data_IF_005120942592
#
_entry.id   IF_005120942592
#
_cell.length_a   1.000
_cell.length_b   1.000
_cell.length_c   1.000
_cell.angle_alpha   90.00
_cell.angle_beta   90.00
_cell.angle_gamma   90.00
#
_symmetry.space_group_name_H-M   'P 1'
#
loop_
_entity.id
_entity.type
_entity.pdbx_description
1 polymer ?
#
# COMPACT_ATOMS: atom_id res chain seq x y z
N UNK A 1 25.61 15.55 43.44
CA UNK A 1 26.01 15.37 42.21
C UNK A 1 24.33 14.19 41.47
N UNK A 2 24.39 13.50 41.54
CA UNK A 2 22.86 12.51 40.99
C UNK A 2 21.76 13.78 41.41
N UNK A 3 21.59 14.18 41.61
CA UNK A 3 20.11 15.34 42.09
C UNK A 3 20.93 16.52 41.17
N UNK A 4 22.17 16.82 41.30
CA UNK A 4 22.75 17.93 40.50
C UNK A 4 22.63 17.69 39.12
N UNK A 5 22.84 16.59 38.39
CA UNK A 5 22.97 16.10 37.15
C UNK A 5 21.66 15.36 36.56
N UNK A 6 20.68 14.84 37.61
CA UNK A 6 19.86 14.29 37.05
C UNK A 6 18.23 15.02 37.47
N UNK A 7 18.81 15.80 38.63
CA UNK A 7 17.47 16.30 39.07
C UNK A 7 16.84 15.69 40.01
N UNK A 8 17.45 14.32 40.62
CA UNK A 8 16.94 13.24 41.21
C UNK A 8 17.99 12.47 42.30
N UNK A 9 17.71 12.06 42.97
CA UNK A 9 17.96 11.21 44.01
C UNK A 9 18.96 9.63 43.38
N UNK A 10 19.23 8.91 44.03
CA UNK A 10 20.03 7.91 43.45
C UNK A 10 18.79 6.28 43.95
N UNK A 11 17.95 7.15 45.38
CA UNK A 11 16.89 6.55 45.94
C UNK A 11 15.58 6.90 45.03
N UNK A 12 15.37 7.74 44.58
CA UNK A 12 14.79 7.95 43.33
C UNK A 12 14.33 7.25 41.99
N UNK A 13 16.28 7.34 41.61
CA UNK A 13 15.95 6.62 40.27
C UNK A 13 15.96 5.07 40.69
N UNK A 14 16.20 4.41 41.77
CA UNK A 14 15.88 2.85 42.03
C UNK A 14 14.52 2.65 42.19
N UNK A 15 14.03 3.74 42.73
CA UNK A 15 12.35 3.62 42.96
C UNK A 15 11.91 3.75 41.19
N UNK A 16 11.97 4.59 40.45
CA UNK A 16 11.61 4.89 38.87
C UNK A 16 11.69 3.12 38.52
N UNK A 17 13.05 2.80 38.17
CA UNK A 17 13.71 1.82 37.89
C UNK A 17 12.66 0.01 38.29
N UNK A 18 12.57 0.41 39.30
CA UNK A 18 11.54 -1.13 40.19
C UNK A 18 10.39 -0.82 39.41
N UNK A 19 9.64 0.86 39.30
CA UNK A 19 8.44 0.69 38.58
C UNK A 19 8.18 0.50 37.63
N UNK A 20 9.34 0.99 36.52
CA UNK A 20 9.60 0.19 35.18
C UNK A 20 9.32 -0.92 35.26
N UNK A 21 10.34 -2.17 35.63
CA UNK A 21 10.22 -3.02 35.74
C UNK A 21 9.56 -4.12 36.10
N UNK A 22 8.43 -3.75 36.97
CA UNK A 22 6.83 -3.51 37.78
C UNK A 22 6.00 -3.95 36.42
N UNK A 23 5.83 -2.56 35.84
CA UNK A 23 5.02 -2.79 34.65
C UNK A 23 5.40 -3.15 33.97
N UNK A 24 6.12 -3.38 32.94
CA UNK A 24 6.54 -4.19 31.59
C UNK A 24 6.51 -5.75 31.95
N UNK A 25 6.80 -6.31 33.20
CA UNK A 25 6.44 -7.68 33.09
C UNK A 25 5.08 -7.96 33.58
N UNK A 26 4.46 -7.07 34.26
CA UNK A 26 2.92 -6.81 34.14
C UNK A 26 2.31 -6.94 32.70
N UNK A 27 2.94 -6.30 31.87
CA UNK A 27 2.44 -6.35 30.79
C UNK A 27 2.91 -7.56 29.90
N UNK A 28 3.87 -7.95 29.85
CA UNK A 28 4.50 -9.09 29.35
C UNK A 28 3.79 -10.13 29.76
N UNK A 29 3.50 -10.48 31.02
CA UNK A 29 2.52 -11.43 31.50
C UNK A 29 1.44 -11.64 31.07
N UNK A 30 0.97 -10.28 31.34
CA UNK A 30 -0.77 -10.23 30.71
C UNK A 30 -0.88 -10.71 29.20
N UNK A 31 -0.04 -10.15 28.02
CA UNK A 31 0.31 -10.84 26.82
C UNK A 31 0.30 -12.23 26.64
N UNK A 32 1.34 -12.55 27.64
CA UNK A 32 1.69 -14.31 27.37
C UNK A 32 0.02 -14.95 28.09
N UNK A 33 -0.97 -14.82 28.76
CA UNK A 33 -1.91 -15.54 29.11
C UNK A 33 -3.16 -14.71 28.15
N UNK A 34 -3.03 -13.85 27.18
CA UNK A 34 -4.84 -13.30 26.63
C UNK A 34 -3.94 -13.13 25.35
N UNK A 35 -3.04 -13.27 24.98
CA UNK A 35 -2.64 -13.10 23.00
C UNK A 35 -3.47 -13.69 22.40
N UNK A 36 -3.92 -15.05 22.88
CA UNK A 36 -4.37 -16.24 21.69
C UNK A 36 -6.11 -15.78 21.99
N UNK A 37 -6.50 -15.24 23.14
CA UNK A 37 -7.95 -14.38 22.66
C UNK A 37 -8.37 -13.09 21.95
N UNK A 38 -7.04 -12.25 22.08
CA UNK A 38 -6.94 -10.86 21.70
C UNK A 38 -7.69 -10.93 19.98
N UNK A 39 -8.10 -9.93 19.27
CA UNK A 39 -8.19 -10.02 17.98
C UNK A 39 -6.90 -8.83 17.71
N UNK A 40 -6.35 -8.71 16.10
CA UNK A 40 -5.53 -8.26 15.52
C UNK A 40 -5.18 -7.03 16.24
N UNK A 41 -6.10 -6.07 15.77
CA UNK A 41 -5.87 -4.50 16.56
C UNK A 41 -5.18 -4.85 17.84
N UNK A 42 -6.33 -5.32 18.81
CA UNK A 42 -5.44 -5.44 20.27
C UNK A 42 -4.15 -6.42 20.15
N UNK A 43 -4.00 -6.92 19.64
CA UNK A 43 -2.56 -7.61 19.71
C UNK A 43 -1.18 -6.65 19.46
N UNK A 44 -1.40 -5.47 18.38
CA UNK A 44 -0.82 -4.66 17.67
C UNK A 44 -0.38 -3.66 18.67
N UNK A 45 -1.92 -3.27 19.78
CA UNK A 45 -2.00 -1.98 20.43
C UNK A 45 -0.89 -2.76 22.02
N UNK A 46 -1.27 -3.55 22.18
CA UNK A 46 -0.71 -3.69 23.39
C UNK A 46 0.80 -4.88 23.23
N UNK A 47 1.30 -4.78 22.06
CA UNK A 47 2.80 -5.06 21.92
C UNK A 47 3.53 -3.82 21.63
N UNK A 48 2.53 -2.47 21.26
CA UNK A 48 3.36 -0.96 21.30
C UNK A 48 3.49 -0.66 22.38
N UNK A 49 2.13 -0.76 23.68
CA UNK A 49 2.37 -0.60 25.07
C UNK A 49 3.46 -1.42 25.46
N UNK A 50 3.86 -2.72 24.96
CA UNK A 50 4.80 -3.49 25.52
C UNK A 50 6.60 -2.87 25.58
N UNK A 51 6.79 -2.51 24.32
CA UNK A 51 7.81 -1.74 23.38
C UNK A 51 8.20 -0.57 24.41
N UNK A 52 6.79 0.18 24.44
CA UNK A 52 7.43 1.39 25.37
C UNK A 52 7.69 1.55 26.91
N UNK A 53 7.30 0.19 27.51
CA UNK A 53 7.66 -0.65 28.65
C UNK A 53 8.92 -0.76 28.80
N UNK A 54 9.29 -1.56 27.56
CA UNK A 54 10.47 -1.98 27.84
C UNK A 54 11.50 -0.65 27.32
N UNK A 55 11.33 0.41 26.18
CA UNK A 55 12.10 1.29 26.67
C UNK A 55 12.03 2.10 27.47
N UNK A 56 10.71 2.50 28.72
CA UNK A 56 10.84 3.17 29.87
C UNK A 56 12.11 2.51 31.11
N UNK A 57 12.16 0.73 30.44
CA UNK A 57 12.84 -0.07 31.57
C UNK A 57 14.59 0.46 30.84
N UNK A 58 14.66 0.59 29.59
CA UNK A 58 16.06 0.38 29.67
C UNK A 58 16.73 1.97 30.02
N UNK A 59 15.90 3.11 29.44
CA UNK A 59 15.79 4.51 30.30
C UNK A 59 15.85 4.73 31.36
N UNK A 60 15.38 4.35 32.69
CA UNK A 60 15.29 4.06 33.78
C UNK A 60 17.06 3.43 34.33
N UNK A 61 17.12 2.34 33.74
CA UNK A 61 17.98 1.75 33.97
C UNK A 61 19.09 2.33 33.53
N UNK A 62 19.67 3.19 32.26
CA UNK A 62 20.65 4.48 31.79
C UNK A 62 20.29 5.97 33.10
N UNK A 63 19.32 6.32 33.66
CA UNK A 63 19.25 6.83 34.95
C UNK A 63 19.81 6.53 35.99
N UNK A 64 19.84 5.21 36.47
CA UNK A 64 20.32 4.47 37.15
C UNK A 64 21.61 4.76 37.40
N UNK A 65 22.42 4.00 36.33
CA UNK A 65 23.46 3.82 36.15
C UNK A 65 24.22 5.23 36.44
N UNK A 66 23.60 6.04 35.73
CA UNK A 66 24.87 7.62 35.51
C UNK A 66 24.34 8.39 36.96
N UNK A 67 23.45 7.93 37.85
CA UNK A 67 23.38 8.15 39.05
C UNK A 67 24.56 7.31 40.24
N UNK A 68 24.64 6.04 39.72
CA UNK A 68 25.68 5.37 40.72
C UNK A 68 26.69 5.51 40.22
N UNK A 69 26.95 5.96 39.28
CA UNK A 69 28.56 6.55 38.62
C UNK A 69 29.11 7.55 39.12
N UNK A 70 27.82 8.98 39.11
CA UNK A 70 28.03 9.45 40.20
C UNK A 70 28.34 9.48 41.15
N UNK A 71 27.89 8.68 42.37
CA UNK A 71 27.87 8.33 43.37
C UNK A 71 28.99 7.78 43.91
N UNK A 72 29.71 7.09 42.93
CA UNK A 72 30.91 6.20 43.15
C UNK A 72 31.84 6.46 43.18
N UNK A 73 32.19 7.83 42.50
CA UNK A 73 33.04 8.97 42.25
C UNK A 73 33.09 10.08 43.62
N UNK A 74 32.60 9.21 44.40
CA UNK A 74 32.48 10.09 45.95
C UNK A 74 32.98 9.05 46.96
N UNK A 75 32.48 7.31 46.54
CA UNK A 75 32.97 6.63 47.67
C UNK A 75 34.77 6.26 48.04
N UNK A 76 34.74 6.65 49.16
CA UNK A 76 35.99 6.36 50.02
C UNK A 76 36.40 4.56 50.76
N UNK A 77 36.61 3.59 49.56
CA UNK A 77 36.64 2.58 50.47
C UNK A 77 36.39 1.18 49.39
N UNK A 78 36.91 0.14 49.84
CA UNK A 78 37.16 -0.77 49.24
C UNK A 78 35.31 -1.89 49.37
N UNK A 79 34.50 -1.51 50.56
CA UNK A 79 33.22 -2.00 50.49
C UNK A 79 32.44 -1.40 49.82
N UNK A 80 32.82 0.13 49.55
CA UNK A 80 31.80 0.89 48.81
C UNK A 80 31.54 0.68 47.46
N UNK A 81 32.90 0.52 47.04
CA UNK A 81 33.63 -0.03 45.87
C UNK A 81 33.24 -1.12 45.04
N UNK A 82 32.62 -2.21 45.93
CA UNK A 82 32.33 -3.46 45.70
C UNK A 82 30.73 -3.70 45.74
N UNK A 83 30.17 -3.16 46.73
CA UNK A 83 28.72 -2.35 46.25
C UNK A 83 28.28 -1.74 45.41
N UNK A 84 29.45 -1.15 44.80
CA UNK A 84 28.86 -0.07 43.58
C UNK A 84 28.62 -1.12 42.43
N UNK A 85 29.72 -1.66 42.29
CA UNK A 85 30.02 -2.89 41.30
C UNK A 85 28.61 -4.17 41.08
N UNK A 86 28.79 -4.18 42.14
CA UNK A 86 27.16 -5.29 42.41
C UNK A 86 26.00 -4.56 41.70
N UNK A 87 25.72 -3.41 42.13
CA UNK A 87 24.63 -2.46 41.30
C UNK A 87 24.64 -2.46 40.21
N UNK A 88 25.79 -1.69 39.40
CA UNK A 88 25.73 -1.70 38.05
C UNK A 88 25.77 -2.62 37.60
N UNK A 89 26.01 -4.09 37.96
CA UNK A 89 25.88 -5.52 37.37
C UNK A 89 24.03 -6.26 37.33
N UNK A 90 23.58 -5.09 38.39
CA UNK A 90 22.23 -5.93 39.00
C UNK A 90 21.63 -4.84 37.74
N UNK A 91 21.73 -3.34 37.44
CA UNK A 91 20.97 -2.87 36.18
C UNK A 91 21.30 -3.42 34.69
N UNK A 92 22.21 -4.00 34.63
CA UNK A 92 22.75 -4.81 33.48
C UNK A 92 22.00 -6.16 33.01
N UNK A 93 21.93 -6.53 34.44
CA UNK A 93 20.93 -7.83 34.05
C UNK A 93 19.62 -7.68 33.65
N UNK A 94 18.69 -6.81 34.19
CA UNK A 94 17.68 -6.04 34.54
C UNK A 94 17.24 -5.89 33.15
N UNK A 95 18.55 -5.42 32.12
CA UNK A 95 18.06 -5.10 30.59
C UNK A 95 18.05 -6.19 30.28
N UNK A 96 19.41 -7.31 30.24
CA UNK A 96 19.09 -8.28 29.41
C UNK A 96 17.71 -9.58 29.93
N UNK A 97 17.12 -9.01 30.71
CA UNK A 97 16.10 -10.21 31.50
C UNK A 97 14.85 -9.40 30.86
N UNK A 98 15.32 -7.83 30.73
CA UNK A 98 13.90 -7.12 30.12
C UNK A 98 14.04 -7.53 28.40
N UNK A 99 14.78 -7.28 27.44
CA UNK A 99 15.22 -8.14 26.50
C UNK A 99 14.53 -9.05 25.96
N UNK A 100 15.06 -10.26 26.63
CA UNK A 100 15.09 -11.95 26.91
C UNK A 100 13.75 -11.70 26.80
N UNK A 101 13.34 -11.08 27.54
CA UNK A 101 11.33 -11.44 28.07
C UNK A 101 10.62 -10.74 26.78
N UNK A 102 10.93 -9.37 26.20
CA UNK A 102 10.56 -9.27 25.36
C UNK A 102 10.81 -9.99 23.84
N UNK A 103 11.84 -10.48 23.78
CA UNK A 103 11.85 -11.61 22.52
C UNK A 103 11.13 -12.86 22.53
N UNK A 104 10.58 -12.91 24.11
CA UNK A 104 9.88 -14.53 23.90
C UNK A 104 8.58 -13.68 23.61
N UNK A 105 7.57 -12.50 24.33
CA UNK A 105 6.64 -11.99 24.04
C UNK A 105 6.49 -11.62 22.68
N UNK A 106 7.47 -11.69 22.11
CA UNK A 106 7.51 -11.13 20.45
C UNK A 106 7.20 -12.17 19.81
N UNK A 107 8.07 -13.33 20.15
CA UNK A 107 7.84 -14.69 19.33
C UNK A 107 6.15 -15.08 19.76
N UNK A 108 5.64 -14.87 20.61
CA UNK A 108 4.12 -15.21 20.49
C UNK A 108 3.27 -14.23 20.11
N UNK A 109 3.46 -13.23 19.33
CA UNK A 109 2.75 -12.48 19.22
C UNK A 109 2.90 -12.16 18.04
N UNK A 110 3.84 -12.31 17.16
CA UNK A 110 4.33 -13.19 15.96
C UNK A 110 3.86 -14.37 15.38
N UNK A 111 3.71 -15.38 16.39
CA UNK A 111 3.02 -16.85 15.94
C UNK A 111 1.23 -16.71 15.95
N UNK A 112 0.56 -15.80 16.62
CA UNK A 112 -0.56 -15.39 16.49
C UNK A 112 -1.17 -14.46 15.88
N UNK A 113 -0.33 -13.29 15.15
CA UNK A 113 -1.04 -12.42 14.62
C UNK A 113 0.11 -13.38 13.00
N UNK A 114 0.84 -13.90 12.69
CA UNK A 114 1.02 -14.63 11.40
C UNK A 114 0.08 -15.90 11.30
N UNK A 115 -0.18 -16.34 12.44
CA UNK A 115 -0.58 -17.74 12.00
C UNK A 115 -2.27 -17.51 11.98
N UNK A 116 -3.59 -16.24 12.56
CA UNK A 116 -4.22 -16.24 12.03
C UNK A 116 -4.63 -15.19 10.82
N UNK A 117 -3.83 -14.09 11.08
CA UNK A 117 -4.21 -12.56 9.87
C UNK A 117 -3.00 -13.09 8.98
N UNK A 118 -1.99 -12.63 8.76
CA UNK A 118 -1.00 -12.21 7.47
C UNK A 118 -0.78 -13.37 7.52
N UNK A 119 -0.71 -14.71 7.34
CA UNK A 119 -0.63 -15.79 6.48
C UNK A 119 -1.80 -16.08 5.36
N UNK A 120 -2.57 -16.32 5.90
CA UNK A 120 -3.93 -16.40 4.98
C UNK A 120 -3.95 -14.85 3.93
N UNK A 121 -4.18 -13.49 4.74
CA UNK A 121 -4.33 -12.19 3.73
C UNK A 121 -3.03 -12.22 2.47
N UNK A 122 -1.75 -12.87 2.84
CA UNK A 122 -0.38 -12.51 2.30
C UNK A 122 -0.60 -13.22 1.26
N UNK A 123 -1.09 -15.35 1.26
CA UNK A 123 -0.98 -15.90 0.02
C UNK A 123 -2.16 -15.86 -0.21
N UNK A 124 -2.95 -15.39 -0.01
CA UNK A 124 -4.31 -15.42 -0.36
C UNK A 124 -4.24 -13.92 -2.11
N UNK A 125 -3.72 -12.65 -1.39
CA UNK A 125 -3.04 -11.60 -2.37
C UNK A 125 -2.11 -12.39 -3.47
N UNK A 126 -0.79 -13.33 -2.73
CA UNK A 126 -0.33 -13.62 -4.18
C UNK A 126 -1.40 -14.74 -4.87
N UNK A 127 -1.90 -15.33 -4.78
CA UNK A 127 -2.57 -16.48 -5.38
C UNK A 127 -3.39 -15.97 -6.38
N UNK A 128 -4.34 -14.94 -5.78
CA UNK A 128 -4.48 -13.83 -6.78
C UNK A 128 -4.40 -13.21 -7.47
N UNK A 129 -2.90 -12.82 -7.66
CA UNK A 129 -2.39 -12.14 -8.83
C UNK A 129 -1.36 -13.16 -9.36
N UNK A 130 -0.84 -14.39 -9.03
CA UNK A 130 -0.50 -15.36 -9.61
C UNK A 130 -1.69 -15.82 -10.77
N UNK A 131 -3.36 -16.19 -10.23
CA UNK A 131 -4.46 -16.34 -11.12
C UNK A 131 -4.67 -15.37 -12.19
N UNK A 132 -4.42 -14.14 -11.90
CA UNK A 132 -4.75 -13.22 -12.99
C UNK A 132 -3.37 -12.98 -14.14
N UNK A 133 -2.66 -13.56 -13.68
CA UNK A 133 -1.00 -13.62 -14.48
C UNK A 133 -1.54 -14.75 -15.45
N UNK A 134 -2.05 -15.70 -15.06
CA UNK A 134 -2.68 -16.81 -16.04
C UNK A 134 -3.27 -16.78 -16.33
N UNK A 135 -4.57 -15.72 -16.46
CA UNK A 135 -5.50 -15.94 -17.16
C UNK A 135 -5.01 -14.72 -18.08
N UNK A 136 -4.41 -13.90 -18.28
CA UNK A 136 -3.34 -13.47 -18.76
C UNK A 136 -2.93 -14.39 -19.54
N UNK A 137 -1.74 -14.78 -19.09
CA UNK A 137 -1.13 -15.75 -20.11
C UNK A 137 -2.08 -16.30 -21.20
N UNK A 138 -3.11 -17.09 -20.43
CA UNK A 138 -3.95 -17.98 -21.46
C UNK A 138 -4.47 -17.30 -22.58
N UNK A 139 -4.74 -16.05 -22.66
CA UNK A 139 -5.54 -15.27 -23.79
C UNK A 139 -4.67 -15.64 -24.88
N UNK A 140 -5.72 -16.16 -26.29
CA UNK A 140 -4.55 -16.16 -27.53
C UNK A 140 -4.64 -15.11 -27.91
N UNK A 141 -3.87 -14.91 -28.91
CA UNK A 141 -3.02 -13.67 -29.56
C UNK A 141 -3.63 -13.86 -30.92
N UNK A 142 -4.76 -13.19 -30.54
CA UNK A 142 -5.88 -12.46 -31.86
C UNK A 142 -6.18 -11.07 -31.79
N UNK A 143 -6.20 -10.57 -32.38
CA UNK A 143 -6.20 -9.10 -32.82
C UNK A 143 -7.62 -8.67 -32.15
N UNK A 144 -8.55 -9.18 -32.32
CA UNK A 144 -9.95 -8.64 -31.19
C UNK A 144 -9.69 -9.26 -30.14
N UNK A 145 -8.61 -9.66 -29.09
CA UNK A 145 -8.41 -9.95 -28.32
C UNK A 145 -7.40 -9.11 -27.25
N UNK A 146 -6.90 -8.06 -27.74
CA UNK A 146 -6.18 -6.74 -27.68
C UNK A 146 -6.70 -5.96 -26.21
N UNK A 147 -7.94 -5.15 -26.38
CA UNK A 147 -8.43 -4.64 -25.50
C UNK A 147 -8.83 -5.41 -24.43
N UNK A 148 -9.17 -6.71 -24.35
CA UNK A 148 -9.44 -7.53 -23.18
C UNK A 148 -8.09 -7.92 -23.01
N UNK A 149 -7.36 -8.17 -23.38
CA UNK A 149 -5.85 -8.15 -22.77
C UNK A 149 -5.42 -7.37 -22.10
N UNK A 150 -5.42 -6.06 -22.41
CA UNK A 150 -5.35 -4.72 -21.99
C UNK A 150 -6.15 -4.38 -20.28
N UNK A 151 -6.87 -4.92 -20.44
CA UNK A 151 -7.95 -4.95 -19.26
C UNK A 151 -7.14 -5.75 -18.67
N UNK A 152 -6.93 -7.11 -18.41
CA UNK A 152 -6.38 -8.45 -17.72
C UNK A 152 -5.13 -7.73 -17.35
N UNK A 153 -3.95 -7.28 -17.84
CA UNK A 153 -2.79 -6.19 -17.38
C UNK A 153 -3.01 -5.36 -16.24
N UNK A 154 -3.85 -4.66 -16.28
CA UNK A 154 -4.57 -3.55 -15.26
C UNK A 154 -5.27 -4.11 -14.30
N UNK A 155 -5.84 -5.35 -14.55
CA UNK A 155 -6.03 -6.34 -13.35
C UNK A 155 -4.98 -7.43 -12.47
N UNK A 156 -3.98 -7.66 -13.17
CA UNK A 156 -2.88 -8.03 -12.60
C UNK A 156 -2.08 -6.93 -12.24
N UNK A 157 -1.79 -5.69 -12.75
CA UNK A 157 -1.00 -4.47 -12.08
C UNK A 157 -1.74 -4.09 -10.40
N UNK A 158 -3.14 -4.47 -10.65
CA UNK A 158 -3.82 -3.80 -9.11
C UNK A 158 -3.26 -5.15 -8.31
N UNK A 159 -3.56 -6.49 -8.82
CA UNK A 159 -3.34 -7.34 -8.00
C UNK A 159 -1.88 -7.78 -7.17
N UNK A 160 -0.65 -7.28 -8.21
CA UNK A 160 0.62 -7.43 -7.78
C UNK A 160 1.16 -6.62 -6.69
N UNK A 161 0.52 -5.10 -6.83
CA UNK A 161 0.87 -4.31 -5.88
C UNK A 161 -0.05 -4.23 -4.55
N UNK A 162 -0.88 -4.99 -4.35
CA UNK A 162 -2.25 -5.27 -3.29
C UNK A 162 -1.08 -6.30 -2.86
N UNK A 163 -0.60 -7.47 -3.73
CA UNK A 163 0.24 -8.72 -2.68
C UNK A 163 1.72 -7.94 -2.31
N UNK A 164 1.96 -6.87 -3.15
CA UNK A 164 3.26 -6.14 -2.15
C UNK A 164 2.59 -5.44 -1.12
N UNK A 165 1.86 -4.45 -1.16
CA UNK A 165 1.24 -3.95 -0.12
C UNK A 165 1.24 -4.74 1.09
N UNK A 166 0.68 -5.73 0.76
CA UNK A 166 -0.02 -6.79 2.01
C UNK A 166 1.18 -7.65 2.54
N UNK A 167 2.48 -7.94 1.55
CA UNK A 167 3.87 -8.17 1.96
C UNK A 167 4.45 -7.35 3.08
N UNK A 168 4.51 -6.04 2.51
CA UNK A 168 5.32 -4.69 3.52
C UNK A 168 4.07 -4.71 4.53
N UNK A 169 2.70 -4.83 4.41
CA UNK A 169 1.98 -4.78 5.94
C UNK A 169 2.75 -5.68 6.89
N UNK A 170 2.82 -7.04 6.75
CA UNK A 170 3.46 -8.20 7.49
C UNK A 170 4.44 -8.59 7.51
N UNK A 171 5.70 -7.71 6.69
CA UNK A 171 6.92 -8.10 6.56
C UNK A 171 7.83 -8.48 8.09
N UNK A 172 7.56 -7.59 9.47
CA UNK A 172 8.11 -7.81 10.76
C UNK A 172 7.19 -8.80 11.48
N UNK A 173 6.66 -9.54 10.92
CA UNK A 173 5.53 -10.35 11.37
C UNK A 173 5.75 -12.03 10.89
N UNK A 174 6.27 -11.87 9.19
CA UNK A 174 6.46 -13.52 8.93
C UNK A 174 7.53 -13.99 9.50
N UNK A 175 7.60 -15.37 10.01
CA UNK A 175 8.62 -16.01 10.08
C UNK A 175 9.75 -16.23 9.17
N UNK A 176 11.61 -16.17 9.70
CA UNK A 176 12.12 -16.16 9.03
C UNK A 176 12.22 -17.09 7.94
N UNK A 177 11.62 -18.53 8.06
CA UNK A 177 11.61 -19.29 7.06
C UNK A 177 10.46 -19.12 6.16
N UNK A 178 9.56 -18.78 6.24
CA UNK A 178 8.66 -18.04 4.96
C UNK A 178 8.58 -17.08 4.33
N UNK A 179 9.49 -16.24 5.25
CA UNK A 179 10.27 -14.96 4.28
C UNK A 179 10.64 -14.73 3.02
N UNK A 180 11.80 -15.51 2.74
CA UNK A 180 12.23 -15.71 0.98
C UNK A 180 11.22 -15.82 0.34
N UNK A 181 10.94 -17.01 0.49
CA UNK A 181 10.20 -17.49 -0.57
C UNK A 181 8.67 -17.03 -0.96
N UNK A 182 7.91 -16.32 0.66
CA UNK A 182 6.89 -15.33 0.10
C UNK A 182 7.56 -14.15 -0.80
N UNK A 183 8.49 -13.58 -0.49
CA UNK A 183 9.55 -12.79 -1.14
C UNK A 183 9.76 -12.81 -2.32
N UNK A 184 10.02 -14.22 -2.79
CA UNK A 184 10.33 -14.76 -4.05
C UNK A 184 9.47 -14.61 -4.99
N UNK A 185 7.92 -15.43 -4.43
CA UNK A 185 6.78 -15.21 -5.34
C UNK A 185 6.05 -14.07 -5.56
N UNK A 186 6.11 -12.39 -5.12
CA UNK A 186 5.79 -11.39 -5.07
C UNK A 186 7.07 -11.11 -6.14
N UNK A 187 8.12 -10.94 -6.17
CA UNK A 187 9.42 -10.47 -7.08
C UNK A 187 8.65 -11.45 -8.60
N UNK A 188 8.57 -12.68 -8.36
CA UNK A 188 8.36 -13.57 -9.61
C UNK A 188 7.03 -12.93 -10.47
N UNK A 189 6.07 -12.52 -9.51
CA UNK A 189 4.57 -11.45 -10.23
C UNK A 189 5.15 -10.18 -11.06
N UNK A 190 6.04 -9.69 -10.48
CA UNK A 190 6.69 -8.30 -11.03
C UNK A 190 6.92 -8.95 -12.62
N UNK A 191 7.90 -10.15 -12.70
CA UNK A 191 8.86 -10.51 -13.83
C UNK A 191 7.70 -11.09 -14.96
N UNK A 192 6.63 -11.96 -14.20
CA UNK A 192 6.10 -12.11 -15.44
C UNK A 192 4.84 -11.12 -15.69
N UNK A 193 4.47 -9.76 -14.78
CA UNK A 193 3.63 -8.92 -15.18
C UNK A 193 4.83 -8.27 -16.54
N UNK A 194 5.91 -7.78 -16.23
CA UNK A 194 6.85 -7.63 -17.42
C UNK A 194 6.33 -8.28 -18.74
N UNK A 195 6.92 -9.92 -18.62
CA UNK A 195 6.86 -10.64 -19.69
C UNK A 195 5.73 -10.44 -20.18
N UNK A 196 4.55 -10.25 -19.65
CA UNK A 196 3.29 -10.42 -20.30
C UNK A 196 2.94 -8.68 -20.97
N UNK A 197 3.23 -7.54 -20.28
CA UNK A 197 3.28 -6.35 -21.39
C UNK A 197 4.04 -6.15 -22.05
N UNK A 198 5.37 -7.73 -22.49
CA UNK A 198 6.07 -7.35 -23.33
C UNK A 198 4.74 -8.01 -25.07
N UNK A 199 4.40 -9.14 -24.71
CA UNK A 199 3.56 -9.52 -25.29
C UNK A 199 2.76 -9.10 -25.96
N UNK A 200 2.34 -7.73 -25.59
CA UNK A 200 1.01 -6.94 -25.92
C UNK A 200 1.53 -6.49 -27.24
N UNK A 201 2.48 -6.62 -27.60
CA UNK A 201 3.29 -6.70 -28.97
C UNK A 201 2.72 -7.41 -30.09
N UNK A 202 2.62 -8.99 -29.53
CA UNK A 202 1.92 -9.77 -30.37
C UNK A 202 0.51 -9.72 -30.53
N UNK A 203 -0.32 -8.86 -29.44
CA UNK A 203 -1.39 -8.73 -30.33
C UNK A 203 -1.61 -7.58 -31.36
N UNK A 204 -0.95 -6.45 -31.44
CA UNK A 204 -1.00 -5.78 -32.25
C UNK A 204 -0.27 -6.26 -33.28
N UNK A 205 0.57 -6.42 -33.50
CA UNK A 205 1.00 -7.38 -34.63
C UNK A 205 0.01 -8.35 -35.36
N UNK A 206 -0.62 -8.81 -34.94
CA UNK A 206 -1.97 -9.90 -35.17
C UNK A 206 -3.48 -9.25 -35.47
N UNK A 207 -3.78 -8.16 -35.07
CA UNK A 207 -4.42 -7.27 -35.57
C UNK A 207 -4.22 -6.50 -36.61
N UNK A 208 -2.84 -6.10 -37.09
CA UNK A 208 -2.35 -5.38 -37.95
C UNK A 208 -2.13 -6.04 -39.58
N UNK A 209 -2.05 -8.03 -39.02
CA UNK A 209 -1.76 -8.76 -40.00
C UNK A 209 -2.90 -9.12 -40.39
N UNK A 210 -4.04 -8.92 -39.86
CA UNK A 210 -5.85 -9.57 -40.19
C UNK A 210 -6.37 -8.42 -40.67
N UNK A 211 -5.84 -6.69 -40.62
CA UNK A 211 -6.46 -6.09 -41.70
C UNK A 211 -5.79 -6.22 -42.38
N UNK A 212 -4.46 -6.24 -42.78
CA UNK A 212 -4.07 -6.24 -43.92
C UNK A 212 -4.43 -7.45 -44.97
N UNK A 213 -4.86 -8.76 -44.33
CA UNK A 213 -5.54 -9.84 -45.02
C UNK A 213 -6.95 -9.64 -45.23
N UNK A 214 -7.71 -8.72 -44.55
CA UNK A 214 -9.17 -8.05 -45.12
C UNK A 214 -9.20 -7.24 -46.08
N UNK A 215 -7.91 -6.19 -46.47
CA UNK A 215 -7.93 -5.70 -47.41
C UNK A 215 -7.21 -6.08 -48.79
N UNK A 216 -6.28 -7.51 -48.43
CA UNK A 216 -6.22 -8.22 -49.18
C UNK A 216 -7.31 -9.33 -50.24
N UNK A 217 -7.99 -9.62 -49.21
CA UNK A 217 -9.00 -10.28 -49.54
C UNK A 217 -10.24 -9.48 -49.98
N UNK A 218 -10.25 -8.39 -50.12
CA UNK A 218 -11.25 -7.89 -50.85
C UNK A 218 -10.54 -7.12 -52.55
N UNK A 219 -10.25 -8.93 -53.39
CA UNK A 219 -10.10 -8.31 -54.82
C UNK A 219 -11.73 -8.42 -55.36
N UNK A 220 -12.09 -7.26 -55.04
CA UNK A 220 -13.65 -7.18 -55.66
C UNK A 220 -14.01 -5.26 -55.94
N UNK A 221 -13.04 -4.59 -54.53
CA UNK A 221 -13.36 -3.25 -54.62
C UNK A 221 -12.50 -1.80 -55.64
N UNK A 222 -11.92 -2.93 -56.48
CA UNK A 222 -10.95 -2.00 -56.87
C UNK A 222 -11.71 -2.08 -58.70
N UNK A 223 -12.37 -2.94 -58.84
CA UNK A 223 -13.38 -2.59 -60.13
C UNK A 223 -14.06 -1.65 -59.66
N UNK A 224 -14.22 -0.62 -60.83
CA UNK A 224 -15.03 0.45 -61.06
C UNK A 224 -16.35 -0.10 -60.94
N UNK A 225 -16.96 0.11 -59.51
CA UNK A 225 -18.51 0.12 -59.60
C UNK A 225 -18.91 1.26 -60.30
N UNK A 226 -19.77 1.77 -60.92
CA UNK A 226 -20.58 2.65 -61.83
C UNK A 226 -21.03 3.20 -60.21
N UNK A 227 -20.66 4.31 -59.67
CA UNK A 227 -21.33 5.25 -58.30
C UNK A 227 -22.32 4.99 -58.35
N UNK A 228 -22.85 4.37 -57.11
CA UNK A 228 -24.16 4.72 -56.91
C UNK A 228 -24.29 6.06 -56.67
N UNK A 229 -25.23 6.82 -57.76
CA UNK A 229 -25.35 7.79 -57.84
C UNK A 229 -25.62 8.72 -56.60
N UNK A 230 -24.51 9.11 -56.30
CA UNK A 230 -24.49 9.81 -54.82
C UNK A 230 -26.08 10.92 -54.87
N UNK A 231 -26.97 10.86 -54.23
CA UNK A 231 -27.85 12.16 -54.43
C UNK A 231 -27.26 13.20 -54.13
N UNK A 232 -26.35 14.09 -54.98
CA UNK A 232 -25.72 15.45 -54.45
C UNK A 232 -26.75 16.32 -53.94
N UNK A 233 -27.04 16.19 -52.78
CA UNK A 233 -27.80 17.08 -51.67
C UNK A 233 -26.95 17.86 -51.90
N UNK A 234 -27.13 18.97 -52.62
CA UNK A 234 -26.98 20.55 -52.77
C UNK A 234 -27.41 20.97 -51.60
N UNK A 235 -26.74 20.47 -50.35
CA UNK A 235 -27.27 21.28 -49.24
C UNK A 235 -26.36 22.92 -49.38
N UNK A 236 -27.07 23.75 -50.06
CA UNK A 236 -26.52 25.25 -49.84
C UNK A 236 -26.15 25.45 -48.48
N UNK A 237 -25.39 26.36 -48.51
CA UNK A 237 -24.90 26.29 -47.42
C UNK A 237 -25.78 27.67 -46.78
N UNK A 238 -26.34 26.91 -45.80
CA UNK A 238 -27.95 27.87 -44.80
C UNK A 238 -26.70 28.86 -44.16
N UNK A 239 -26.46 30.34 -44.50
CA UNK A 239 -25.78 30.99 -43.87
C UNK A 239 -26.44 31.16 -42.43
N UNK A 240 -26.22 31.20 -41.26
CA UNK A 240 -26.93 31.47 -39.96
C UNK A 240 -27.39 32.84 -40.38
N UNK A 241 -28.27 33.17 -39.86
CA UNK A 241 -28.66 34.88 -40.20
C UNK A 241 -27.59 35.60 -38.83
N UNK A 242 -27.41 36.73 -40.11
CA UNK A 242 -26.48 37.53 -39.00
C UNK A 242 -27.41 38.65 -38.54
N UNK A 243 -27.40 38.62 -37.37
CA UNK A 243 -28.07 39.42 -36.40
C UNK A 243 -27.65 40.51 -36.05
N UNK A 244 -27.56 41.79 -36.65
CA UNK A 244 -26.71 43.39 -36.60
C UNK A 244 -27.34 44.09 -35.18
N UNK A 245 -27.28 42.94 -34.17
CA UNK A 245 -27.49 43.71 -32.99
C UNK A 245 -29.08 43.85 -32.25
N UNK A 246 -29.91 43.49 -33.47
CA UNK A 246 -30.90 43.65 -33.18
C UNK A 246 -32.05 42.61 -32.49
N UNK A 247 -32.15 42.48 -30.83
CA UNK A 247 -32.78 41.72 -30.67
C UNK A 247 -34.02 40.96 -30.80
N UNK A 248 -35.11 42.53 -30.91
CA UNK A 248 -36.52 41.56 -31.46
C UNK A 248 -36.21 41.07 -32.53
N UNK A 249 -35.21 40.46 -33.53
CA UNK A 249 -35.18 39.55 -34.33
C UNK A 249 -34.63 38.27 -34.21
N UNK A 250 -33.50 37.93 -33.40
CA UNK A 250 -33.32 37.14 -32.84
C UNK A 250 -34.63 36.19 -31.98
N UNK A 251 -35.06 36.71 -31.30
CA UNK A 251 -36.78 36.37 -30.84
C UNK A 251 -37.80 35.87 -31.75
N UNK A 252 -37.79 36.65 -33.16
CA UNK A 252 -38.56 36.07 -33.87
C UNK A 252 -38.18 34.62 -34.70
N UNK A 253 -37.10 34.75 -35.37
CA UNK A 253 -36.49 33.44 -35.45
C UNK A 253 -36.53 32.17 -34.52
N UNK A 254 -35.87 32.65 -33.34
CA UNK A 254 -36.17 31.95 -31.96
C UNK A 254 -37.35 31.13 -31.92
N UNK A 255 -38.19 32.00 -31.99
CA UNK A 255 -39.98 31.30 -32.09
C UNK A 255 -40.25 30.62 -33.35
N UNK A 256 -39.42 30.98 -34.24
CA UNK A 256 -40.15 30.31 -35.65
C UNK A 256 -39.60 28.90 -35.93
N UNK A 257 -38.06 28.38 -35.22
CA UNK A 257 -37.14 27.58 -34.89
C UNK A 257 -38.07 26.51 -34.04
N UNK A 258 -38.78 26.97 -33.23
CA UNK A 258 -39.47 25.93 -31.65
C UNK A 258 -40.49 25.65 -32.11
N UNK A 259 -41.22 26.25 -33.61
CA UNK A 259 -42.62 25.71 -33.95
C UNK A 259 -42.06 24.52 -35.18
N UNK A 260 -41.03 24.51 -35.70
CA UNK A 260 -40.24 23.80 -36.31
C UNK A 260 -39.99 22.40 -36.13
N UNK A 261 -40.01 21.94 -34.62
CA UNK A 261 -39.89 21.14 -33.93
C UNK A 261 -38.28 20.31 -34.14
N UNK A 262 -37.33 21.41 -34.24
CA UNK A 262 -35.60 21.19 -34.70
C UNK A 262 -35.20 20.76 -33.02
N UNK A 263 -34.78 19.74 -32.90
CA UNK A 263 -34.19 19.42 -31.62
C UNK A 263 -32.84 19.65 -31.50
N UNK A 264 -32.08 20.99 -32.10
CA UNK A 264 -30.68 20.90 -32.33
C UNK A 264 -30.13 21.92 -30.53
N UNK A 265 -29.14 20.86 -30.47
CA UNK A 265 -28.63 21.22 -28.80
C UNK A 265 -28.17 22.64 -29.13
N UNK A 266 -29.03 23.93 -28.13
CA UNK A 266 -28.58 25.13 -27.84
C UNK A 266 -27.36 25.37 -27.20
N UNK A 267 -26.72 24.07 -27.00
CA UNK A 267 -25.41 24.78 -26.13
C UNK A 267 -24.02 25.05 -26.60
N UNK A 268 -24.29 25.14 -28.02
CA UNK A 268 -22.94 25.68 -28.64
C UNK A 268 -22.94 27.60 -28.72
N UNK A 269 -23.88 28.28 -28.71
CA UNK A 269 -24.49 29.54 -28.61
C UNK A 269 -24.36 30.13 -27.55
N UNK A 270 -23.29 29.94 -26.77
CA UNK A 270 -23.17 30.47 -24.72
C UNK A 270 -21.56 30.98 -25.23
N UNK A 271 -20.50 31.10 -26.37
CA UNK A 271 -19.65 31.13 -26.65
C UNK A 271 -19.14 32.26 -27.25
N UNK A 272 -19.96 33.48 -28.04
CA UNK A 272 -19.93 34.39 -28.53
C UNK A 272 -20.34 35.67 -27.93
N UNK A 273 -20.44 35.96 -27.05
CA UNK A 273 -20.62 37.36 -26.61
C UNK A 273 -19.49 37.67 -25.85
N UNK A 274 -18.24 38.38 -25.88
CA UNK A 274 -17.68 39.64 -25.65
C UNK A 274 -17.69 40.76 -26.73
#
# INVERSE_FOLDING_TARGET
MAEEILGKTVKELKKARTSAKSNFTRQANYLNREAGRMVEAELREEFTKLKEGLKKVLEANEDCMAGLQADAQKAEGKEEEVLAKREEADVERTAEEAEARMEEVRGLIQDNLWSRYGRYELITAIEEAEEASEQAGNVPVEGTNLEGYGVLLTILERRRKEATRVMAAWECWIPMMAKSDLAGRVKDLKAIRNRLEMRQGEFVNSRRIAAEELEAEAPGRRGGLPSPAIPVVRIKPTSLPIFYGCRREYYRWRKACKDRGSHLDLLKLRKCIF
#
